data_IF_933646521758
#
_entry.id   IF_933646521758
#
_cell.length_a   1.000
_cell.length_b   1.000
_cell.length_c   1.000
_cell.angle_alpha   90.00
_cell.angle_beta   90.00
_cell.angle_gamma   90.00
#
_symmetry.space_group_name_H-M   'P 1'
#
loop_
_entity.id
_entity.type
_entity.pdbx_description
1 polymer ?
#
# COMPACT_ATOMS: atom_id res chain seq x y z
N UNK A 1 -27.95 16.79 5.56
CA UNK A 1 -26.31 17.24 5.25
C UNK A 1 -25.51 15.61 5.99
N UNK A 2 -24.40 15.63 4.65
CA UNK A 2 -23.60 14.66 5.37
C UNK A 2 -22.25 15.61 4.97
N UNK A 3 -21.31 15.29 6.46
CA UNK A 3 -20.07 16.32 6.97
C UNK A 3 -18.81 14.92 6.55
N UNK A 4 -17.64 14.82 6.22
CA UNK A 4 -16.47 14.09 6.40
C UNK A 4 -15.59 14.82 7.42
N UNK A 5 -15.26 14.39 8.73
CA UNK A 5 -13.93 15.10 8.82
C UNK A 5 -12.91 14.06 9.65
N UNK A 6 -11.87 14.57 9.78
CA UNK A 6 -10.70 13.36 10.34
C UNK A 6 -10.77 14.09 11.64
N UNK A 7 -11.02 13.08 12.62
CA UNK A 7 -11.27 13.09 14.09
C UNK A 7 -10.17 12.36 14.49
N UNK A 8 -9.31 12.58 15.42
CA UNK A 8 -8.03 11.72 16.24
C UNK A 8 -7.17 13.36 16.35
N UNK A 9 -6.35 12.81 18.03
CA UNK A 9 -4.87 13.15 18.08
C UNK A 9 -4.27 13.18 17.45
N UNK A 10 -4.21 12.11 15.88
CA UNK A 10 -3.01 12.59 15.27
C UNK A 10 -3.18 13.41 14.53
N UNK A 11 -4.00 14.02 14.13
CA UNK A 11 -4.36 15.28 13.32
C UNK A 11 -4.43 16.62 13.39
N UNK A 12 -2.86 17.32 13.71
CA UNK A 12 -2.30 18.44 14.34
C UNK A 12 -2.83 19.70 14.04
N UNK A 13 -3.47 19.78 12.76
CA UNK A 13 -4.35 20.84 12.08
C UNK A 13 -5.54 20.52 12.61
N UNK A 14 -6.42 20.09 12.79
CA UNK A 14 -7.84 19.97 13.21
C UNK A 14 -8.16 20.16 14.68
N UNK A 15 -9.01 21.23 14.65
CA UNK A 15 -9.38 21.45 16.54
C UNK A 15 -10.45 20.48 16.78
N UNK A 16 -10.10 20.30 17.96
CA UNK A 16 -11.43 19.11 18.49
C UNK A 16 -12.60 19.66 17.95
N UNK A 17 -13.54 18.79 17.28
CA UNK A 17 -14.95 19.35 17.11
C UNK A 17 -15.34 19.52 18.41
N UNK A 18 -16.32 20.67 19.03
CA UNK A 18 -17.30 20.50 20.39
C UNK A 18 -18.12 18.95 20.13
N UNK A 19 -18.54 18.59 21.43
CA UNK A 19 -18.90 17.64 21.79
C UNK A 19 -20.94 17.69 21.17
N UNK A 20 -21.14 18.69 21.60
CA UNK A 20 -22.73 19.88 21.38
C UNK A 20 -23.08 19.33 19.86
N UNK A 21 -21.92 19.33 18.43
CA UNK A 21 -21.95 19.66 17.39
C UNK A 21 -21.96 17.68 16.93
N UNK A 22 -21.49 16.74 17.64
CA UNK A 22 -21.28 15.28 17.63
C UNK A 22 -22.31 14.83 17.73
N UNK A 23 -22.63 15.03 19.00
CA UNK A 23 -24.04 14.33 19.27
C UNK A 23 -25.45 15.20 18.49
N UNK A 24 -24.97 15.95 17.26
CA UNK A 24 -26.55 15.79 16.63
C UNK A 24 -26.34 15.38 15.37
N UNK A 25 -24.84 14.80 15.03
CA UNK A 25 -24.79 13.86 14.11
C UNK A 25 -25.18 12.55 14.38
N UNK A 26 -25.34 11.48 13.40
CA UNK A 26 -25.03 10.26 13.27
C UNK A 26 -23.45 9.93 12.92
N UNK A 27 -22.94 9.20 13.83
CA UNK A 27 -21.20 9.55 13.32
C UNK A 27 -20.89 7.45 13.01
N UNK A 28 -20.37 8.04 11.67
CA UNK A 28 -19.91 6.43 11.34
C UNK A 28 -18.92 6.59 11.12
N UNK A 29 -17.50 5.55 11.42
CA UNK A 29 -16.32 5.49 11.26
C UNK A 29 -15.82 4.93 10.21
N UNK A 30 -15.02 5.45 9.67
CA UNK A 30 -14.60 4.89 8.31
C UNK A 30 -13.11 4.63 8.09
N UNK A 31 -13.05 2.88 8.19
CA UNK A 31 -11.47 2.38 8.02
C UNK A 31 -11.18 2.54 6.98
N UNK A 32 -9.90 2.47 6.18
CA UNK A 32 -9.07 2.07 5.24
C UNK A 32 -9.63 0.95 4.52
N UNK A 33 -9.35 1.22 3.10
CA UNK A 33 -9.74 -0.31 2.34
C UNK A 33 -8.69 -1.27 2.73
N UNK A 34 -9.43 -2.53 2.63
CA UNK A 34 -8.10 -4.11 2.78
C UNK A 34 -7.47 -3.88 1.07
N UNK A 35 -6.84 -4.37 0.81
CA UNK A 35 -6.53 -5.37 -0.74
C UNK A 35 -7.49 -5.43 -1.21
N UNK A 36 -8.34 -6.35 -1.07
CA UNK A 36 -9.20 -6.83 -1.90
C UNK A 36 -10.40 -5.81 -2.16
N UNK A 37 -10.66 -5.06 -1.39
CA UNK A 37 -12.01 -3.83 -1.66
C UNK A 37 -10.84 -2.94 -2.28
N UNK A 38 -10.11 -2.30 -1.84
CA UNK A 38 -9.09 -1.48 -2.29
C UNK A 38 -8.66 -2.14 -4.28
N UNK A 39 -8.43 -3.10 -4.55
CA UNK A 39 -8.38 -4.00 -5.65
C UNK A 39 -9.43 -3.67 -6.90
N UNK A 40 -10.92 -3.90 -5.82
CA UNK A 40 -12.07 -3.76 -6.19
C UNK A 40 -12.64 -2.16 -6.81
N UNK A 41 -12.29 -1.52 -6.21
CA UNK A 41 -12.22 0.09 -6.07
C UNK A 41 -11.38 0.35 -7.61
N UNK A 42 -10.07 -0.40 -7.89
CA UNK A 42 -9.00 -0.29 -8.61
C UNK A 42 -9.61 -0.46 -10.16
N UNK A 43 -9.93 -1.90 -9.83
CA UNK A 43 -11.05 -2.12 -11.43
C UNK A 43 -12.20 -2.00 -11.64
N UNK A 44 -12.93 -1.33 -10.93
CA UNK A 44 -14.07 -0.41 -11.30
C UNK A 44 -13.53 1.12 -11.89
N UNK A 45 -12.63 1.72 -11.41
CA UNK A 45 -12.07 3.12 -11.95
C UNK A 45 -11.65 3.03 -13.32
N UNK A 46 -10.66 1.75 -13.53
CA UNK A 46 -9.49 1.50 -14.51
C UNK A 46 -9.32 -0.06 -15.39
N UNK A 47 -10.86 -0.31 -15.57
CA UNK A 47 -11.04 -1.63 -16.33
C UNK A 47 -9.96 -1.70 -18.19
N UNK A 48 -9.58 -1.12 -18.05
CA UNK A 48 -8.21 -1.32 -19.08
C UNK A 48 -7.17 -1.69 -18.54
N UNK A 49 -6.98 -1.39 -17.47
CA UNK A 49 -5.15 -1.73 -16.86
C UNK A 49 -5.41 -2.95 -16.32
N UNK A 50 -4.10 -3.32 -16.86
CA UNK A 50 -3.86 -4.89 -16.30
C UNK A 50 -4.21 -5.30 -14.34
N UNK A 51 -5.16 -6.50 -14.61
CA UNK A 51 -5.21 -6.80 -13.47
C UNK A 51 -3.92 -7.49 -12.44
N UNK A 52 -2.83 -7.60 -12.76
CA UNK A 52 -2.16 -7.66 -12.02
C UNK A 52 -0.83 -6.53 -11.14
N UNK A 53 -0.97 -5.78 -12.17
CA UNK A 53 -1.19 -3.99 -11.82
C UNK A 53 -1.71 -3.46 -10.77
N UNK A 54 -2.89 -3.56 -11.18
CA UNK A 54 -3.93 -2.81 -10.30
C UNK A 54 -3.86 -4.10 -8.74
N UNK A 55 -3.31 -5.22 -8.99
CA UNK A 55 -2.86 -6.10 -8.02
C UNK A 55 -1.83 -5.99 -6.93
N UNK A 56 -0.84 -5.23 -7.70
CA UNK A 56 0.03 -5.03 -6.75
C UNK A 56 0.01 -3.74 -6.36
N UNK A 57 -0.60 -2.59 -7.03
CA UNK A 57 -0.78 -1.51 -6.48
C UNK A 57 -1.55 -1.80 -4.85
N UNK A 58 -2.98 -2.20 -4.84
CA UNK A 58 -3.27 -2.82 -3.96
C UNK A 58 -2.81 -3.47 -2.79
N UNK A 59 -2.00 -4.54 -2.83
CA UNK A 59 -1.02 -5.23 -1.77
C UNK A 59 0.23 -4.46 -1.60
N UNK A 60 0.80 -3.39 -2.48
CA UNK A 60 1.44 -2.22 -2.08
C UNK A 60 0.84 -1.23 -0.94
N UNK A 61 -0.06 -0.91 -1.20
CA UNK A 61 -1.09 0.22 -0.49
C UNK A 61 -1.01 -0.99 0.60
N UNK A 62 -1.97 -1.80 0.81
CA UNK A 62 -2.37 -2.73 2.33
C UNK A 62 -0.94 -2.51 2.97
N UNK A 63 -0.05 -3.38 2.65
CA UNK A 63 1.37 -3.82 3.31
C UNK A 63 2.02 -2.01 3.69
N UNK A 64 1.91 -1.21 3.60
CA UNK A 64 2.44 -0.01 4.03
C UNK A 64 1.25 0.68 5.38
N UNK A 65 -0.23 0.33 4.71
CA UNK A 65 -0.99 0.12 5.93
C UNK A 65 -0.85 -0.21 7.17
N UNK A 66 -0.60 -1.75 6.79
CA UNK A 66 -0.43 -2.70 8.10
C UNK A 66 1.01 -2.45 8.80
N UNK A 67 2.23 -1.95 8.07
CA UNK A 67 3.36 -1.57 8.59
C UNK A 67 3.29 -0.42 9.26
N UNK A 68 2.18 1.18 9.31
CA UNK A 68 2.34 1.92 9.42
C UNK A 68 1.23 1.62 10.84
N UNK A 69 0.48 0.83 10.94
CA UNK A 69 -0.25 0.98 12.05
C UNK A 69 0.15 -0.30 13.22
N UNK A 70 1.12 -1.01 12.82
CA UNK A 70 1.47 -2.09 13.41
C UNK A 70 2.48 -1.09 15.26
N UNK A 71 2.64 -1.55 16.10
CA UNK A 71 3.57 -0.90 17.24
C UNK A 71 4.74 -1.08 16.76
N UNK A 72 5.66 -2.03 16.06
CA UNK A 72 6.52 -2.57 15.61
C UNK A 72 6.94 -1.81 14.22
N UNK A 73 6.06 -1.15 13.64
CA UNK A 73 6.19 -0.54 12.16
C UNK A 73 7.18 0.22 11.71
N UNK A 74 7.38 -0.21 10.51
CA UNK A 74 9.05 0.16 9.79
C UNK A 74 8.67 1.49 9.07
N UNK A 75 7.57 1.70 9.49
CA UNK A 75 6.68 2.89 8.20
C UNK A 75 6.25 4.18 9.11
N UNK A 76 6.11 5.08 9.17
CA UNK A 76 5.36 6.28 9.72
C UNK A 76 4.31 6.67 9.03
N UNK A 77 4.33 6.41 8.04
CA UNK A 77 3.30 7.06 6.47
C UNK A 77 2.63 5.23 6.19
N UNK A 78 1.80 6.01 4.93
CA UNK A 78 0.83 4.90 4.64
C UNK A 78 0.56 5.12 3.29
N UNK A 79 0.38 4.71 2.53
CA UNK A 79 -0.20 4.56 1.10
C UNK A 79 -1.98 4.78 0.98
N UNK A 80 -2.62 5.98 0.85
CA UNK A 80 -3.74 6.20 0.50
C UNK A 80 -3.78 5.95 -0.26
N UNK A 81 -6.05 5.30 -0.07
CA UNK A 81 -6.18 5.41 -1.57
C UNK A 81 -6.62 6.36 -2.84
N UNK A 82 -6.76 7.36 -2.00
CA UNK A 82 -5.95 8.54 -3.35
C UNK A 82 -4.44 8.32 -3.78
N UNK A 83 -3.64 7.92 -3.76
CA UNK A 83 -2.23 7.44 -3.54
C UNK A 83 -2.29 6.65 -4.92
N UNK A 84 -3.28 6.05 -4.09
CA UNK A 84 -3.48 4.81 -5.00
C UNK A 84 -4.33 4.66 -6.32
N UNK A 85 -4.97 5.50 -6.13
CA UNK A 85 -5.62 5.68 -7.93
C UNK A 85 -4.64 6.79 -8.77
N UNK A 86 -4.15 7.40 -7.66
CA UNK A 86 -3.00 8.14 -8.56
C UNK A 86 -2.33 7.53 -9.48
N UNK A 87 -1.82 6.18 -8.87
CA UNK A 87 -0.64 5.50 -9.01
C UNK A 87 -1.31 4.64 -10.52
N UNK A 88 -2.63 4.10 -10.44
CA UNK A 88 -3.58 3.47 -11.46
C UNK A 88 -3.45 4.41 -12.73
N UNK A 89 -4.10 5.73 -12.50
CA UNK A 89 -3.79 6.29 -13.16
C UNK A 89 -2.83 6.96 -13.95
N UNK A 90 -1.54 6.55 -13.68
CA UNK A 90 -0.39 6.72 -14.52
C UNK A 90 -0.29 5.30 -15.00
N UNK A 91 -0.20 4.50 -14.38
CA UNK A 91 -0.30 3.44 -15.48
C UNK A 91 -1.62 3.37 -16.50
N UNK A 92 -2.18 3.47 -16.37
CA UNK A 92 -3.23 3.61 -17.53
C UNK A 92 -3.14 4.73 -18.43
N UNK A 93 -2.03 5.83 -18.30
CA UNK A 93 -1.40 6.71 -19.31
C UNK A 93 0.07 6.24 -19.59
N UNK A 94 0.01 4.67 -19.46
CA UNK A 94 1.36 4.21 -20.18
C UNK A 94 2.35 4.08 -19.35
N UNK A 95 2.80 4.43 -17.98
CA UNK A 95 3.57 4.67 -17.04
C UNK A 95 3.84 3.03 -16.79
N UNK A 96 5.34 2.49 -16.32
CA UNK A 96 5.40 1.82 -15.63
C UNK A 96 5.19 1.84 -14.14
N UNK A 97 5.31 0.75 -13.34
CA UNK A 97 4.27 0.26 -12.48
C UNK A 97 5.77 1.08 -11.27
N UNK A 98 7.06 1.11 -11.70
CA UNK A 98 8.17 1.85 -10.85
C UNK A 98 8.02 3.47 -10.91
N UNK A 99 7.97 3.81 -12.54
CA UNK A 99 7.59 5.23 -12.50
C UNK A 99 6.28 5.56 -12.14
N UNK A 100 5.64 5.27 -11.88
CA UNK A 100 4.14 5.35 -11.51
C UNK A 100 4.53 5.98 -9.87
N UNK A 101 4.77 4.55 -8.75
CA UNK A 101 5.20 4.38 -7.71
C UNK A 101 6.48 5.89 -7.64
N UNK A 102 7.32 6.03 -8.02
CA UNK A 102 8.10 7.49 -8.15
C UNK A 102 7.46 8.63 -7.87
N UNK A 103 6.31 8.87 -8.62
CA UNK A 103 5.99 9.54 -8.61
C UNK A 103 4.98 9.90 -7.85
N UNK A 104 3.86 9.05 -7.49
CA UNK A 104 2.74 9.08 -6.86
C UNK A 104 3.05 8.67 -5.38
N UNK A 105 3.82 7.90 -4.34
CA UNK A 105 4.22 7.61 -3.33
C UNK A 105 5.78 7.53 -2.75
N UNK A 106 6.70 6.94 -3.51
CA UNK A 106 8.22 7.46 -2.77
C UNK A 106 7.92 8.98 -2.39
N UNK A 107 7.36 10.19 -2.76
CA UNK A 107 7.69 11.51 -1.96
C UNK A 107 7.26 11.01 -0.49
N UNK A 108 6.23 10.49 -0.16
CA UNK A 108 5.46 10.55 1.35
C UNK A 108 6.07 9.88 1.92
N UNK A 109 7.43 9.34 1.79
CA UNK A 109 8.49 7.91 2.59
C UNK A 109 9.52 8.89 3.05
N UNK A 110 10.24 9.16 3.69
CA UNK A 110 11.47 9.59 4.43
C UNK A 110 12.53 9.35 4.05
N UNK A 111 13.54 9.70 3.40
CA UNK A 111 14.87 9.23 3.08
C UNK A 111 15.91 9.52 4.38
N UNK A 112 15.43 9.74 5.26
CA UNK A 112 16.23 9.26 6.36
C UNK A 112 16.79 8.36 6.73
N UNK A 113 17.74 8.22 6.89
CA UNK A 113 18.74 6.55 7.20
C UNK A 113 19.23 6.06 5.97
N UNK A 114 18.95 7.14 5.12
CA UNK A 114 20.14 6.06 3.47
C UNK A 114 19.06 4.78 3.62
N UNK A 115 20.00 3.68 3.46
CA UNK A 115 19.88 2.25 2.79
C UNK A 115 18.64 1.80 4.07
N UNK A 116 18.30 1.95 5.02
CA UNK A 116 17.96 1.87 5.85
C UNK A 116 16.34 2.49 6.39
N UNK A 117 16.52 3.54 5.08
CA UNK A 117 15.02 5.03 5.12
C UNK A 117 13.58 3.52 4.77
N UNK A 118 13.00 4.58 5.19
CA UNK A 118 11.36 4.38 4.34
C UNK A 118 11.00 4.00 3.23
N UNK A 119 11.90 5.03 2.20
CA UNK A 119 11.75 5.04 1.37
C UNK A 119 12.18 4.05 0.59
N UNK A 120 13.28 3.43 0.75
CA UNK A 120 14.23 2.32 0.41
C UNK A 120 13.63 1.18 0.71
N UNK A 121 12.60 0.63 1.52
CA UNK A 121 12.10 -0.04 2.34
C UNK A 121 11.03 -0.34 1.01
N UNK A 122 9.99 0.93 0.76
CA UNK A 122 9.18 1.25 -0.30
C UNK A 122 9.65 0.71 -1.54
N UNK A 123 10.83 1.46 -2.19
CA UNK A 123 11.48 0.67 -3.24
C UNK A 123 11.88 -0.66 -3.35
N UNK A 124 12.10 -1.30 -2.53
CA UNK A 124 12.10 -2.75 -2.46
C UNK A 124 11.01 -3.61 -2.99
N UNK A 125 9.83 -3.02 -1.68
CA UNK A 125 8.81 -3.47 -2.07
C UNK A 125 8.09 -3.35 -3.31
N UNK A 126 8.21 -2.15 -4.28
CA UNK A 126 7.62 -2.08 -5.65
C UNK A 126 8.34 -3.33 -6.51
N UNK A 127 9.88 -3.02 -6.12
CA UNK A 127 10.61 -4.01 -6.67
C UNK A 127 10.22 -5.74 -7.14
N UNK A 128 9.42 -5.98 -5.87
CA UNK A 128 9.05 -7.13 -5.87
C UNK A 128 7.75 -7.55 -7.36
N UNK A 129 6.84 -6.75 -7.32
CA UNK A 129 6.18 -6.67 -8.23
C UNK A 129 6.74 -6.03 -9.66
N UNK A 130 7.78 -5.59 -10.27
CA UNK A 130 8.62 -5.71 -11.56
C UNK A 130 8.27 -6.85 -11.78
N UNK A 131 8.12 -6.89 -13.06
CA UNK A 131 7.85 -7.99 -14.07
C UNK A 131 9.16 -7.85 -15.27
N UNK A 132 9.67 -8.27 -15.61
CA UNK A 132 10.64 -8.67 -16.93
C UNK A 132 10.00 -8.51 -18.28
N UNK A 133 10.66 -8.02 -19.49
CA UNK A 133 10.11 -7.98 -20.90
C UNK A 133 9.46 -9.35 -21.26
N UNK A 134 9.34 -10.17 -20.72
CA UNK A 134 8.81 -11.42 -20.81
C UNK A 134 7.13 -11.39 -19.87
N UNK A 135 7.03 -10.43 -18.58
CA UNK A 135 6.05 -10.55 -17.87
C UNK A 135 6.19 -11.46 -16.94
N UNK A 136 7.33 -11.68 -16.71
CA UNK A 136 7.76 -12.87 -15.39
C UNK A 136 7.90 -12.00 -14.34
N UNK A 137 7.87 -12.68 -12.83
CA UNK A 137 8.30 -11.79 -12.01
C UNK A 137 10.08 -11.52 -11.64
N UNK A 138 11.05 -10.23 -11.62
CA UNK A 138 12.19 -10.12 -11.29
C UNK A 138 12.69 -10.97 -10.23
N UNK A 139 11.71 -11.29 -9.29
CA UNK A 139 12.21 -11.53 -8.19
C UNK A 139 11.45 -12.66 -7.82
N UNK A 140 11.36 -13.97 -7.60
CA UNK A 140 11.21 -15.71 -7.56
C UNK A 140 11.12 -15.18 -5.71
N UNK A 141 9.70 -15.27 -5.60
CA UNK A 141 10.02 -16.11 -4.09
C UNK A 141 10.70 -17.92 -3.93
N UNK A 142 11.64 -17.63 -3.21
CA UNK A 142 12.27 -19.31 -2.75
C UNK A 142 10.97 -19.84 -1.69
N UNK A 143 10.37 -20.08 -2.46
CA UNK A 143 10.19 -21.17 -1.25
C UNK A 143 10.74 -22.09 -0.76
N UNK A 144 10.76 -21.50 0.57
CA UNK A 144 11.54 -22.25 1.49
C UNK A 144 10.70 -23.97 1.95
N UNK A 145 10.24 -23.99 1.33
CA UNK A 145 9.30 -25.68 1.36
C UNK A 145 10.01 -26.69 0.85
N UNK A 146 11.05 -26.69 0.31
CA UNK A 146 11.92 -27.83 0.19
C UNK A 146 12.94 -28.37 1.63
N UNK A 147 12.15 -28.95 2.92
CA UNK A 147 12.63 -29.91 3.92
C UNK A 147 13.12 -30.86 2.76
N UNK A 148 14.64 -31.15 2.63
CA UNK A 148 15.45 -32.11 2.89
C UNK A 148 14.90 -33.28 3.75
N UNK A 149 13.84 -34.19 3.53
CA UNK A 149 13.96 -35.87 4.31
C UNK A 149 15.68 -35.91 4.23
N UNK A 150 16.27 -36.03 5.18
CA UNK A 150 17.50 -36.52 5.45
C UNK A 150 17.16 -38.39 6.05
N UNK A 151 17.70 -39.01 4.51
CA UNK A 151 17.10 -40.07 5.05
C UNK A 151 18.36 -40.39 6.01
N UNK A 152 18.50 -41.28 7.05
CA UNK A 152 18.55 -41.74 8.03
C UNK A 152 19.52 -42.90 7.42
N UNK A 153 20.57 -43.37 7.54
CA UNK A 153 21.11 -44.79 7.14
C UNK A 153 20.98 -45.69 8.18
N UNK A 154 20.19 -46.80 8.00
CA UNK A 154 20.24 -47.68 9.39
C UNK A 154 21.53 -48.36 9.19
N UNK A 155 22.49 -48.49 10.17
CA UNK A 155 22.99 -49.81 10.31
C UNK A 155 22.89 -50.99 11.35
#
# INVERSE_FOLDING_TARGET
>A
FIATANIGNEYTSTRVMDRAILDRFVTIEMNVLDDVQELGLLKFMFPEVNEDDLKAIAEISHHTRTQSMSENGKLTSMVSTRASVEMAGLIYDGFELEEAAEISIYPFFSQDGGVDSERTYIKQLVQKYQKDENGEPLFKEVDDTESTEDEIPQF
#
